data_IF_748411433547
#
_entry.id   IF_748411433547
#
_cell.length_a   1.000
_cell.length_b   1.000
_cell.length_c   1.000
_cell.angle_alpha   90.00
_cell.angle_beta   90.00
_cell.angle_gamma   90.00
#
_symmetry.space_group_name_H-M   'P 1'
#
loop_
_entity.id
_entity.type
_entity.pdbx_description
1 polymer ?
#
# COMPACT_ATOMS: atom_id res chain seq x y z
N UNK A 1 0.89 12.23 15.87
CA UNK A 1 0.96 11.72 14.48
C UNK A 1 1.26 10.41 14.46
N UNK A 2 0.78 9.60 13.64
CA UNK A 2 1.47 7.85 13.61
C UNK A 2 2.45 8.44 12.27
N UNK A 3 3.59 7.45 12.48
CA UNK A 3 4.68 7.48 11.82
C UNK A 3 4.15 6.06 10.72
N UNK A 4 3.65 6.49 9.67
CA UNK A 4 3.38 5.32 8.97
C UNK A 4 4.55 4.32 8.19
N UNK A 5 5.93 5.14 7.87
CA UNK A 5 6.89 4.15 7.84
C UNK A 5 7.52 3.63 8.48
N UNK A 6 6.90 3.67 10.26
CA UNK A 6 7.42 3.18 10.83
C UNK A 6 6.11 1.96 11.40
N UNK A 7 5.15 2.35 11.20
CA UNK A 7 3.97 1.06 10.63
C UNK A 7 4.00 -0.13 9.51
N UNK A 8 4.81 0.35 8.21
CA UNK A 8 5.40 -0.61 7.58
C UNK A 8 6.83 -1.18 7.64
N UNK A 9 7.64 -0.17 8.45
CA UNK A 9 8.74 -1.37 9.28
C UNK A 9 8.40 -2.47 9.80
N UNK A 10 7.18 -2.45 10.75
CA UNK A 10 6.65 -3.17 11.88
C UNK A 10 5.83 -4.48 10.95
N UNK A 11 5.41 -4.08 10.08
CA UNK A 11 4.86 -4.81 8.87
C UNK A 11 5.81 -5.42 8.04
N UNK A 12 6.64 -5.02 7.22
CA UNK A 12 7.93 -6.06 7.14
C UNK A 12 8.57 -7.00 8.04
N UNK A 13 8.67 -6.59 8.88
CA UNK A 13 9.69 -7.45 10.21
C UNK A 13 8.82 -8.12 10.51
N UNK A 14 7.49 -7.98 10.93
CA UNK A 14 6.61 -9.29 11.30
C UNK A 14 6.70 -10.36 10.04
N UNK A 15 6.44 -10.15 8.87
CA UNK A 15 6.44 -10.57 7.48
C UNK A 15 7.23 -10.95 6.91
N UNK A 16 8.60 -10.95 7.16
CA UNK A 16 10.22 -11.37 6.71
C UNK A 16 10.12 -10.83 5.55
N UNK A 17 9.43 -9.13 5.22
CA UNK A 17 9.76 -8.40 4.09
C UNK A 17 10.86 -7.99 4.08
N UNK A 18 12.15 -7.66 3.01
CA UNK A 18 13.52 -7.02 3.49
C UNK A 18 13.15 -5.54 3.87
N UNK A 19 14.01 -5.07 4.58
CA UNK A 19 14.06 -3.77 5.29
C UNK A 19 15.70 -3.41 4.88
N UNK A 20 16.12 -2.04 4.30
CA UNK A 20 17.13 -1.62 3.69
C UNK A 20 17.33 -0.25 5.23
N UNK A 21 18.73 -0.82 6.20
CA UNK A 21 18.99 0.43 7.31
C UNK A 21 20.61 0.38 6.67
N UNK A 22 20.89 0.63 5.16
CA UNK A 22 21.94 0.72 4.66
C UNK A 22 21.87 2.33 4.17
N UNK A 23 22.84 2.65 3.32
CA UNK A 23 22.91 3.84 2.82
C UNK A 23 21.45 3.59 1.39
N UNK A 24 21.21 4.72 0.92
CA UNK A 24 19.99 4.80 -0.25
C UNK A 24 20.60 4.03 -1.35
N UNK A 25 20.12 3.05 -1.63
CA UNK A 25 20.20 2.08 -3.00
C UNK A 25 19.73 1.32 -3.81
N UNK A 26 19.51 1.26 -5.11
CA UNK A 26 18.32 0.31 -5.24
C UNK A 26 18.93 -1.19 -5.91
N UNK A 27 19.64 -1.69 -4.99
CA UNK A 27 20.30 -2.97 -5.59
C UNK A 27 19.43 -4.03 -5.56
N UNK A 28 18.36 -4.02 -5.25
CA UNK A 28 17.44 -5.16 -5.00
C UNK A 28 17.49 -5.68 -6.43
N UNK A 29 17.06 -7.22 -6.12
CA UNK A 29 16.95 -7.99 -7.39
C UNK A 29 15.95 -7.58 -8.61
N UNK A 30 16.56 -7.00 -9.92
CA UNK A 30 15.38 -6.95 -10.91
C UNK A 30 14.05 -7.27 -11.07
N UNK A 31 14.24 -8.84 -10.24
CA UNK A 31 12.84 -9.14 -9.97
C UNK A 31 12.04 -8.96 -8.85
N UNK A 32 12.63 -8.60 -7.65
CA UNK A 32 12.20 -7.41 -6.52
C UNK A 32 11.57 -6.38 -7.04
N UNK A 33 12.37 -6.19 -7.74
CA UNK A 33 12.28 -4.43 -7.96
C UNK A 33 10.97 -4.27 -8.68
N UNK A 34 10.69 -5.17 -9.65
CA UNK A 34 9.65 -5.25 -10.63
C UNK A 34 7.70 -5.64 -9.92
N UNK A 35 8.58 -6.99 -8.78
CA UNK A 35 7.67 -6.50 -7.84
C UNK A 35 6.98 -5.88 -7.09
N UNK A 36 8.09 -4.88 -6.54
CA UNK A 36 7.58 -3.68 -5.87
C UNK A 36 7.03 -2.38 -6.93
N UNK A 37 7.43 -2.42 -7.68
CA UNK A 37 6.69 -1.64 -9.22
C UNK A 37 5.44 -1.87 -9.13
N UNK A 38 5.14 -3.41 -9.48
CA UNK A 38 3.54 -4.11 -9.73
C UNK A 38 2.61 -3.72 -8.13
N UNK A 39 3.20 -4.15 -7.24
CA UNK A 39 2.81 -3.42 -6.37
C UNK A 39 1.81 -1.66 -6.34
N UNK A 40 3.01 -0.92 -6.23
CA UNK A 40 2.63 0.15 -6.78
C UNK A 40 1.68 0.59 -7.43
N UNK A 41 1.49 -0.09 -8.67
CA UNK A 41 0.37 -0.17 -10.29
C UNK A 41 -0.30 -0.70 -10.01
N UNK A 42 -0.25 -1.63 -9.22
CA UNK A 42 -1.97 -2.22 -8.26
C UNK A 42 -2.70 -1.87 -7.88
N UNK A 43 -1.97 -0.87 -6.89
CA UNK A 43 -2.76 0.48 -5.92
C UNK A 43 -3.32 1.42 -6.95
N UNK A 44 -2.14 1.97 -7.53
CA UNK A 44 -3.01 2.73 -8.61
C UNK A 44 -4.47 2.42 -9.87
N UNK A 45 -4.38 0.76 -10.51
CA UNK A 45 -5.47 0.61 -10.66
C UNK A 45 -6.27 -0.02 -10.04
N UNK A 46 -6.41 -0.16 -8.42
CA UNK A 46 -7.40 -0.26 -7.52
C UNK A 46 -8.10 1.45 -7.57
N UNK A 47 -7.33 2.13 -7.14
CA UNK A 47 -7.87 3.64 -7.24
C UNK A 47 -8.85 4.11 -8.57
N UNK A 48 -7.73 3.83 -9.64
CA UNK A 48 -8.56 4.35 -11.18
C UNK A 48 -10.08 3.27 -11.03
N UNK A 49 -10.13 2.28 -10.82
CA UNK A 49 -11.20 1.45 -10.39
C UNK A 49 -12.21 2.04 -9.57
N UNK A 50 -11.82 2.43 -8.81
CA UNK A 50 -12.87 2.96 -7.54
C UNK A 50 -13.48 4.42 -8.06
N UNK A 51 -12.78 5.05 -8.86
CA UNK A 51 -12.76 6.74 -9.06
C UNK A 51 -13.53 6.49 -10.44
N UNK A 52 -13.18 5.90 -11.65
CA UNK A 52 -13.47 5.53 -12.69
C UNK A 52 -13.98 4.53 -13.51
N UNK A 53 -14.08 3.30 -12.49
CA UNK A 53 -14.92 2.47 -12.76
C UNK A 53 -14.21 0.96 -12.99
N UNK A 54 -14.38 -0.33 -13.27
CA UNK A 54 -13.53 -1.57 -13.81
C UNK A 54 -13.79 -1.16 -14.83
N UNK A 55 -13.88 -0.24 -16.19
CA UNK A 55 -13.27 -0.58 -17.46
C UNK A 55 -11.80 0.16 -17.55
N UNK A 56 -11.98 1.20 -16.53
CA UNK A 56 -10.57 1.96 -16.43
C UNK A 56 -9.73 1.05 -16.01
N UNK A 57 -10.11 0.56 -14.51
CA UNK A 57 -8.97 -0.38 -14.35
C UNK A 57 -8.18 -1.22 -15.35
N UNK A 58 -9.33 -2.09 -15.52
CA UNK A 58 -9.05 -3.02 -16.69
C UNK A 58 -8.06 -2.54 -17.32
N UNK A 59 -8.16 -1.20 -18.10
CA UNK A 59 -6.66 -0.62 -19.10
C UNK A 59 -5.99 -0.44 -18.66
N UNK A 60 -5.59 0.34 -17.46
CA UNK A 60 -4.83 0.52 -16.44
C UNK A 60 -3.49 -0.91 -16.36
N UNK A 61 -4.25 -2.27 -15.53
CA UNK A 61 -4.00 -3.70 -14.82
C UNK A 61 -3.09 -4.17 -16.39
N UNK A 62 -3.92 -3.81 -17.82
CA UNK A 62 -3.28 -4.56 -19.35
C UNK A 62 -1.72 -3.57 -19.11
N UNK A 63 -1.80 -2.14 -19.47
CA UNK A 63 -0.74 -1.51 -19.60
C UNK A 63 0.42 -1.95 -18.39
N UNK A 64 -0.45 -1.90 -17.14
CA UNK A 64 0.90 -2.54 -16.19
C UNK A 64 1.87 -3.94 -16.76
N UNK A 65 0.59 -4.74 -16.92
CA UNK A 65 1.36 -5.89 -17.23
C UNK A 65 2.30 -5.83 -18.38
N UNK A 66 2.12 -5.26 -19.50
CA UNK A 66 2.86 -4.83 -20.60
C UNK A 66 4.27 -4.05 -20.04
N UNK A 67 4.10 -2.95 -19.16
CA UNK A 67 5.34 -2.37 -18.64
C UNK A 67 5.89 -3.29 -17.85
N UNK A 68 5.67 -4.04 -16.83
CA UNK A 68 6.30 -4.59 -16.15
C UNK A 68 6.93 -6.13 -16.77
N UNK A 69 6.51 -5.96 -17.89
CA UNK A 69 7.57 -7.46 -19.16
C UNK A 69 8.50 -6.54 -19.53
N UNK A 70 8.48 -5.12 -19.64
CA UNK A 70 9.57 -4.91 -20.79
C UNK A 70 10.91 -4.99 -19.98
N UNK A 71 12.03 -5.23 -21.29
CA UNK A 71 13.35 -4.45 -20.89
C UNK A 71 13.78 -3.41 -20.02
N UNK A 72 15.42 -3.77 -18.63
CA UNK A 72 15.12 -2.73 -18.16
C UNK A 72 16.63 -1.99 -18.56
N UNK A 73 16.56 -0.78 -18.49
CA UNK A 73 17.59 -0.13 -18.79
C UNK A 73 18.80 0.61 -17.59
N UNK A 74 17.80 -0.76 -16.39
CA UNK A 74 18.51 -0.19 -14.86
C UNK A 74 17.67 0.73 -14.25
N UNK A 75 17.65 0.81 -12.94
CA UNK A 75 17.13 1.67 -12.11
C UNK A 75 17.73 2.99 -11.84
N UNK A 76 17.53 4.36 -11.31
CA UNK A 76 17.50 5.44 -11.48
C UNK A 76 17.44 5.45 -9.81
N UNK A 77 17.92 5.67 -8.44
CA UNK A 77 17.76 5.64 -7.01
C UNK A 77 17.23 7.11 -7.23
N UNK A 78 17.84 8.23 -8.17
CA UNK A 78 17.52 9.72 -8.06
C UNK A 78 15.73 9.86 -8.48
N UNK A 79 15.59 9.57 -9.87
CA UNK A 79 14.40 9.29 -10.22
C UNK A 79 13.35 8.70 -10.00
N UNK A 80 13.67 7.72 -8.76
CA UNK A 80 12.76 6.78 -7.93
C UNK A 80 11.91 7.06 -6.66
N UNK A 81 13.27 7.97 -5.85
CA UNK A 81 13.09 8.60 -4.65
C UNK A 81 12.26 9.74 -5.12
N UNK A 82 12.59 10.45 -5.76
CA UNK A 82 11.24 11.62 -6.22
C UNK A 82 10.19 11.14 -6.72
N UNK A 83 9.86 10.45 -7.63
CA UNK A 83 8.82 9.51 -8.04
C UNK A 83 8.00 9.18 -7.00
N UNK A 84 8.72 8.24 -5.78
CA UNK A 84 8.13 7.84 -4.83
C UNK A 84 7.42 9.03 -3.75
N UNK A 85 8.07 10.16 -3.51
CA UNK A 85 7.39 11.47 -3.03
C UNK A 85 6.21 11.70 -3.52
N UNK A 86 6.44 12.28 -4.69
CA UNK A 86 5.48 12.77 -5.50
C UNK A 86 4.19 12.31 -5.74
N UNK A 87 4.33 10.46 -5.38
CA UNK A 87 3.20 9.79 -5.34
C UNK A 87 2.38 9.63 -4.22
N UNK A 88 3.48 10.32 -2.97
CA UNK A 88 2.70 10.33 -1.62
C UNK A 88 1.65 11.99 -1.62
N UNK A 89 2.55 12.84 -2.35
CA UNK A 89 2.01 14.31 -2.35
C UNK A 89 1.03 14.35 -3.12
N UNK A 90 0.81 13.83 -4.08
CA UNK A 90 -0.76 13.43 -4.90
C UNK A 90 -1.63 12.54 -3.97
N UNK A 91 -1.47 11.48 -3.88
CA UNK A 91 -2.38 11.07 -2.77
C UNK A 91 -2.85 11.70 -1.95
N UNK A 92 -1.87 12.28 -1.21
CA UNK A 92 -2.45 13.13 0.42
C UNK A 92 -3.28 14.57 -0.16
N UNK A 93 -2.99 15.12 -1.39
CA UNK A 93 -3.76 15.46 -1.83
C UNK A 93 -5.26 15.10 -2.59
N UNK A 94 -4.90 14.16 -2.88
CA UNK A 94 -6.48 13.39 -2.50
C UNK A 94 -7.35 13.57 -1.69
N UNK A 95 -7.15 13.01 -0.68
CA UNK A 95 -7.14 12.27 0.70
C UNK A 95 -7.93 14.05 1.31
N UNK A 96 -7.11 15.15 1.16
CA UNK A 96 -7.47 16.28 1.89
C UNK A 96 -8.27 16.79 1.04
N UNK A 97 -8.50 17.04 0.00
CA UNK A 97 -9.41 17.59 -1.11
C UNK A 97 -11.10 16.85 -1.01
N UNK A 98 -10.86 15.31 -0.74
CA UNK A 98 -12.06 14.66 -0.44
C UNK A 98 -12.17 14.49 1.07
N UNK A 99 -11.78 14.71 2.37
CA UNK A 99 -11.96 14.67 3.86
C UNK A 99 -11.70 13.58 4.32
N UNK A 100 -10.64 12.74 3.32
CA UNK A 100 -10.71 11.31 3.85
C UNK A 100 -9.67 11.42 4.99
N UNK A 101 -9.94 10.70 6.33
CA UNK A 101 -8.86 10.43 7.70
C UNK A 101 -7.74 9.70 7.05
N UNK A 102 -6.44 10.03 6.22
CA UNK A 102 -5.43 9.17 5.69
C UNK A 102 -5.21 8.52 6.59
N UNK A 103 -4.76 8.83 7.77
CA UNK A 103 -3.65 8.56 8.88
C UNK A 103 -4.93 7.55 9.65
N UNK A 104 -6.12 7.53 10.02
CA UNK A 104 -6.62 6.63 10.65
C UNK A 104 -7.35 5.82 9.96
N UNK A 105 -7.17 5.95 8.25
CA UNK A 105 -7.86 4.54 7.57
C UNK A 105 -6.42 3.15 6.95
N UNK A 106 -5.13 4.43 7.48
CA UNK A 106 -3.68 4.10 7.43
C UNK A 106 -3.43 2.89 8.55
N UNK A 107 -3.80 3.25 9.75
CA UNK A 107 -3.91 2.37 11.16
C UNK A 107 -4.74 1.13 11.11
N UNK A 108 -5.83 1.42 10.24
CA UNK A 108 -6.89 0.63 10.27
C UNK A 108 -6.47 -0.45 9.36
N UNK A 109 -6.01 -0.20 8.07
CA UNK A 109 -5.19 -0.93 7.41
C UNK A 109 -4.22 -1.68 7.72
N UNK A 110 -3.45 -1.04 8.37
CA UNK A 110 -2.16 -1.85 9.56
C UNK A 110 -2.71 -2.73 10.11
N UNK A 111 -3.51 -2.51 10.97
CA UNK A 111 -4.10 -3.45 12.09
C UNK A 111 -4.47 -4.31 11.75
N UNK A 112 -5.44 -4.52 10.21
CA UNK A 112 -5.69 -5.67 9.79
C UNK A 112 -4.74 -6.74 8.90
N UNK A 113 -3.67 -5.62 8.41
CA UNK A 113 -2.50 -6.32 8.25
C UNK A 113 -2.08 -7.25 8.77
N UNK A 114 -1.76 -6.96 9.91
CA UNK A 114 -0.64 -7.44 11.32
C UNK A 114 -1.74 -8.64 11.89
N UNK A 115 -3.06 -8.48 11.71
CA UNK A 115 -4.45 -9.75 11.96
C UNK A 115 -3.67 -10.45 11.51
N UNK A 116 -2.93 -10.69 9.94
CA UNK A 116 -3.10 -11.83 9.39
C UNK A 116 -1.79 -12.83 9.72
N UNK A 117 -1.04 -12.71 10.75
CA UNK A 117 0.21 -13.44 11.80
C UNK A 117 -1.23 -14.37 12.54
N UNK A 118 -0.83 -15.79 12.65
CA UNK A 118 -1.19 -16.72 13.02
C UNK A 118 -1.03 -16.59 14.72
N UNK A 119 -1.79 -17.41 15.41
CA UNK A 119 -1.52 -17.22 17.02
C UNK A 119 -0.28 -17.41 17.38
N UNK A 120 0.87 -18.22 16.60
CA UNK A 120 2.55 -17.96 17.18
C UNK A 120 3.07 -16.78 16.77
N UNK A 121 2.51 -15.91 16.21
CA UNK A 121 3.24 -14.55 15.54
C UNK A 121 3.69 -14.74 14.24
N UNK A 122 3.35 -15.88 13.45
CA UNK A 122 4.31 -16.14 12.25
C UNK A 122 2.62 -16.28 10.97
N UNK A 123 3.01 -15.96 10.04
CA UNK A 123 2.69 -15.31 8.63
C UNK A 123 2.08 -16.89 7.94
N UNK A 124 1.08 -17.23 7.49
CA UNK A 124 0.85 -18.39 6.77
C UNK A 124 1.27 -17.89 5.13
N UNK A 125 2.22 -18.91 4.67
CA UNK A 125 2.67 -18.79 3.35
C UNK A 125 2.40 -19.63 2.41
N UNK A 126 1.85 -19.27 1.03
CA UNK A 126 1.96 -20.28 0.08
C UNK A 126 3.30 -20.24 -0.70
N UNK A 127 3.42 -21.10 -1.19
CA UNK A 127 4.21 -21.98 -1.99
C UNK A 127 5.28 -21.05 -2.99
N UNK A 128 4.21 -19.93 -3.09
CA UNK A 128 4.76 -18.59 -3.83
C UNK A 128 5.51 -17.34 -3.43
N UNK A 129 5.31 -17.62 -1.56
CA UNK A 129 5.47 -16.60 -0.80
C UNK A 129 4.58 -15.66 -0.57
N UNK A 130 3.28 -15.85 -1.27
CA UNK A 130 2.20 -15.15 -0.78
C UNK A 130 1.60 -15.20 0.75
N UNK A 131 1.49 -14.16 1.21
CA UNK A 131 0.45 -14.55 2.75
C UNK A 131 -0.66 -14.48 2.76
N UNK A 132 -1.05 -15.74 3.51
CA UNK A 132 -2.22 -15.74 3.42
C UNK A 132 -3.32 -15.67 4.60
N UNK A 133 -4.61 -15.13 4.30
CA UNK A 133 -5.33 -14.99 5.63
C UNK A 133 -5.53 -15.90 7.00
N UNK A 134 -5.38 -15.66 7.43
CA UNK A 134 -5.36 -17.18 8.56
C UNK A 134 -7.43 -16.83 8.60
N UNK A 135 -7.48 -18.41 9.64
CA UNK A 135 -9.15 -18.55 9.62
C UNK A 135 -9.80 -17.21 10.85
N UNK A 136 -10.50 -16.48 10.13
CA UNK A 136 -11.56 -15.57 11.02
C UNK A 136 -10.86 -14.56 10.65
N UNK A 137 -10.04 -14.06 10.04
CA UNK A 137 -9.60 -13.08 10.20
C UNK A 137 -10.45 -12.17 9.10
N UNK A 138 -10.83 -10.77 9.18
CA UNK A 138 -11.68 -9.69 8.55
C UNK A 138 -10.59 -8.28 7.51
N UNK A 139 -11.17 -8.01 6.60
CA UNK A 139 -11.03 -7.17 5.71
C UNK A 139 -11.40 -5.73 7.14
N UNK A 140 -9.75 -4.71 6.53
CA UNK A 140 -9.95 -3.53 7.57
C UNK A 140 -11.84 -2.39 7.45
N UNK A 141 -11.57 -2.29 8.32
CA UNK A 141 -13.23 -1.63 8.86
C UNK A 141 -13.16 0.20 7.98
N UNK A 142 -12.50 -0.09 7.01
CA UNK A 142 -12.59 1.69 6.06
C UNK A 142 -14.12 2.26 6.33
N UNK A 143 -14.99 1.57 6.02
CA UNK A 143 -16.34 2.55 6.30
C UNK A 143 -16.09 2.82 7.77
N UNK A 144 -16.57 2.18 8.53
CA UNK A 144 -16.56 2.63 9.98
C UNK A 144 -15.13 3.42 10.34
N UNK A 145 -14.45 3.81 10.06
CA UNK A 145 -13.59 4.70 10.47
C UNK A 145 -13.92 6.31 9.37
N UNK A 146 -14.37 6.23 8.24
CA UNK A 146 -15.13 7.32 7.61
C UNK A 146 -16.64 7.52 8.22
N UNK A 147 -17.07 6.47 8.42
CA UNK A 147 -18.75 6.84 9.60
C UNK A 147 -18.41 7.70 11.20
N UNK A 148 -16.95 7.32 11.46
CA UNK A 148 -17.24 7.85 12.78
C UNK A 148 -16.29 9.32 12.66
N UNK A 149 -15.49 9.71 11.31
CA UNK A 149 -15.13 10.65 11.01
C UNK A 149 -15.64 11.90 10.69
N UNK A 150 -16.76 11.39 9.49
CA UNK A 150 -18.06 12.22 9.76
C UNK A 150 -18.65 12.55 10.57
N UNK A 151 -18.93 11.52 11.85
CA UNK A 151 -19.84 12.06 13.39
C UNK A 151 -18.91 12.79 14.00
N UNK A 152 -17.85 13.01 13.92
CA UNK A 152 -16.84 14.01 14.84
C UNK A 152 -16.48 15.54 14.17
N UNK A 153 -16.95 15.25 12.88
CA UNK A 153 -17.27 16.48 11.72
C UNK A 153 -18.46 17.29 12.13
N UNK A 154 -19.87 16.63 12.23
CA UNK A 154 -20.83 16.94 12.23
C UNK A 154 -21.19 17.59 13.94
N UNK A 155 -20.71 17.05 14.81
CA UNK A 155 -20.33 17.49 16.32
C UNK A 155 -19.05 18.76 16.55
N UNK A 156 -18.63 19.59 16.09
CA UNK A 156 -17.32 20.02 16.38
C UNK A 156 -17.44 22.06 15.68
N UNK A 157 -18.84 21.75 15.23
CA UNK A 157 -19.46 22.97 14.33
C UNK A 157 -20.11 23.61 14.99
N UNK A 158 -19.93 24.56 16.02
CA UNK A 158 -20.37 25.82 16.63
C UNK A 158 -19.65 26.78 16.59
#
# INVERSE_FOLDING_TARGET
>A
MVDERELVREFHTAFDVPVGDGPPDLTLPDDRLRMRYRLVAEEFAELTGAILGPVARAVVERAVEDVAGSPTDGADLVATADATVDLRYVLHGLELECGIPGDEVFAEVHASNLAKLGPDGTALRRADGKILKPSGWRPPDVAGVLARATARGVGGGV
#
